data_IF_012956302288
#
_entry.id   IF_012956302288
#
_cell.length_a   1.000
_cell.length_b   1.000
_cell.length_c   1.000
_cell.angle_alpha   90.00
_cell.angle_beta   90.00
_cell.angle_gamma   90.00
#
_symmetry.space_group_name_H-M   'P 1'
#
loop_
_entity.id
_entity.type
_entity.pdbx_description
1 polymer ?
#
# COMPACT_ATOMS: atom_id res chain seq x y z
N UNK A 1 -6.76 29.33 9.65
CA UNK A 1 -5.66 29.70 9.06
C UNK A 1 -5.74 31.71 8.22
N UNK A 2 -4.59 32.02 8.75
CA UNK A 2 -5.06 33.69 8.74
C UNK A 2 -5.55 34.14 7.58
N UNK A 3 -5.77 35.45 7.94
CA UNK A 3 -6.42 36.01 6.66
C UNK A 3 -5.63 36.22 5.20
N UNK A 4 -4.45 36.42 5.13
CA UNK A 4 -3.44 36.75 4.65
C UNK A 4 -2.80 35.55 3.85
N UNK A 5 -2.84 34.05 4.26
CA UNK A 5 -2.64 32.93 3.71
C UNK A 5 -4.15 32.69 3.38
N UNK A 6 -5.06 32.84 3.42
CA UNK A 6 -6.60 32.63 3.07
C UNK A 6 -6.31 33.49 1.41
N UNK A 7 -6.22 34.65 1.32
CA UNK A 7 -5.36 35.47 -0.16
C UNK A 7 -5.39 34.90 -0.59
N UNK A 8 -4.02 34.23 -0.20
CA UNK A 8 -2.72 33.66 -1.17
C UNK A 8 -3.18 32.51 -1.79
N UNK A 9 -3.55 31.57 -0.93
CA UNK A 9 -4.68 30.15 -0.94
C UNK A 9 -5.87 30.97 -2.39
N UNK A 10 -6.65 31.60 -2.05
CA UNK A 10 -7.48 32.31 -3.04
C UNK A 10 -6.87 32.16 -4.29
N UNK A 11 -5.70 33.42 -4.38
CA UNK A 11 -5.07 33.64 -5.46
C UNK A 11 -4.31 32.67 -6.20
N UNK A 12 -4.17 31.29 -5.82
CA UNK A 12 -3.16 30.09 -6.09
C UNK A 12 -4.47 29.83 -7.18
N UNK A 13 -5.87 29.24 -6.48
CA UNK A 13 -6.85 28.33 -6.81
C UNK A 13 -7.66 29.32 -8.05
N UNK A 14 -7.67 30.43 -7.90
CA UNK A 14 -7.83 31.75 -9.39
C UNK A 14 -6.70 31.48 -10.70
N UNK A 15 -5.57 30.55 -10.28
CA UNK A 15 -4.46 30.97 -11.35
C UNK A 15 -5.12 30.25 -12.78
N UNK A 16 -4.98 30.82 -14.02
CA UNK A 16 -5.42 30.46 -15.17
C UNK A 16 -5.60 28.72 -15.32
N UNK A 17 -3.96 27.71 -15.23
CA UNK A 17 -3.84 26.78 -14.92
C UNK A 17 -4.68 26.30 -14.47
N UNK A 18 -4.82 26.27 -12.65
CA UNK A 18 -6.01 25.05 -11.78
C UNK A 18 -7.45 25.74 -12.29
N UNK A 19 -7.20 26.58 -12.47
CA UNK A 19 -9.09 27.02 -13.07
C UNK A 19 -9.17 26.35 -13.85
N UNK A 20 -8.81 26.12 -15.42
CA UNK A 20 -8.46 25.28 -16.43
C UNK A 20 -9.01 23.72 -15.80
N UNK A 21 -8.47 23.23 -15.07
CA UNK A 21 -8.21 22.08 -14.72
C UNK A 21 -9.76 21.73 -14.13
N UNK A 22 -10.20 22.85 -12.34
CA UNK A 22 -11.05 22.84 -12.02
C UNK A 22 -11.99 22.50 -13.07
N UNK A 23 -12.25 24.13 -14.22
CA UNK A 23 -12.96 23.47 -15.07
C UNK A 23 -13.80 21.75 -15.96
N UNK A 24 -12.21 21.43 -16.33
CA UNK A 24 -12.14 20.36 -16.88
C UNK A 24 -12.47 18.79 -15.60
N UNK A 25 -12.39 19.01 -14.50
CA UNK A 25 -12.67 18.29 -13.56
C UNK A 25 -14.13 18.12 -13.59
N UNK A 26 -15.20 19.47 -12.81
CA UNK A 26 -16.27 19.56 -12.75
C UNK A 26 -17.06 19.21 -14.36
N UNK A 27 -16.22 19.06 -15.67
CA UNK A 27 -16.82 18.62 -16.86
C UNK A 27 -17.00 17.25 -16.27
N UNK A 28 -15.94 16.71 -15.96
CA UNK A 28 -15.80 15.47 -16.18
C UNK A 28 -16.56 14.44 -14.81
N UNK A 29 -17.20 15.56 -14.66
CA UNK A 29 -17.95 14.91 -12.95
C UNK A 29 -16.58 14.37 -11.84
N UNK A 30 -15.72 14.74 -11.50
CA UNK A 30 -14.91 14.53 -10.76
C UNK A 30 -15.21 15.10 -9.60
N UNK A 31 -14.78 14.17 -8.54
CA UNK A 31 -14.89 14.82 -7.28
C UNK A 31 -13.22 15.81 -6.59
N UNK A 32 -12.58 16.02 -7.27
CA UNK A 32 -11.10 15.92 -7.12
C UNK A 32 -10.24 16.71 -7.75
N UNK A 33 -9.44 17.32 -7.56
CA UNK A 33 -8.37 17.80 -8.26
C UNK A 33 -6.84 17.76 -7.74
N UNK A 34 -5.96 17.49 -8.71
CA UNK A 34 -4.83 16.92 -8.60
C UNK A 34 -3.80 18.18 -8.69
N UNK A 35 -2.76 18.35 -7.15
CA UNK A 35 -1.90 19.56 -8.00
C UNK A 35 -0.59 19.13 -7.23
N UNK A 36 0.36 19.65 -7.95
CA UNK A 36 2.06 19.00 -7.44
C UNK A 36 2.15 20.50 -6.27
N UNK A 37 2.83 19.88 -5.16
CA UNK A 37 3.39 20.32 -4.41
C UNK A 37 4.48 21.62 -4.75
N UNK A 38 5.53 21.02 -5.63
CA UNK A 38 6.36 22.28 -6.78
C UNK A 38 4.98 23.32 -6.94
N UNK A 39 4.44 23.33 -7.29
CA UNK A 39 3.44 24.33 -8.21
C UNK A 39 3.44 25.19 -6.90
N UNK A 40 2.91 24.66 -5.54
CA UNK A 40 2.70 25.48 -5.01
C UNK A 40 3.34 25.95 -4.14
N UNK A 41 4.86 25.70 -4.05
CA UNK A 41 6.11 26.34 -3.29
C UNK A 41 6.23 27.07 -4.46
N UNK A 42 6.43 27.20 -5.77
CA UNK A 42 6.67 28.19 -6.66
C UNK A 42 5.69 29.46 -6.86
N UNK A 43 4.45 29.04 -6.08
CA UNK A 43 3.88 30.36 -6.08
C UNK A 43 4.04 31.17 -4.49
N UNK A 44 3.88 30.25 -3.35
CA UNK A 44 4.29 30.94 -2.53
C UNK A 44 4.98 29.92 -1.04
N UNK A 45 6.05 30.46 -0.48
CA UNK A 45 6.63 29.54 0.21
C UNK A 45 6.07 29.42 1.56
N UNK A 46 5.51 29.83 1.94
CA UNK A 46 4.35 30.55 3.10
C UNK A 46 2.88 29.19 3.45
N UNK A 47 2.83 29.60 2.35
CA UNK A 47 1.99 28.90 2.21
C UNK A 47 1.77 27.27 1.83
N UNK A 48 3.11 27.32 1.03
CA UNK A 48 3.61 25.99 0.97
C UNK A 48 3.91 25.19 2.64
N UNK A 49 4.51 25.58 3.47
CA UNK A 49 5.40 25.42 4.52
C UNK A 49 4.06 25.06 5.81
N UNK A 50 2.88 26.16 5.34
CA UNK A 50 1.80 26.12 6.28
C UNK A 50 0.24 24.54 5.76
N UNK A 51 0.77 24.27 5.07
CA UNK A 51 0.26 23.32 4.19
C UNK A 51 1.10 21.94 4.85
N UNK A 52 2.37 22.11 5.13
CA UNK A 52 3.14 21.12 6.00
C UNK A 52 3.14 20.97 7.02
N UNK A 53 2.45 21.68 7.68
CA UNK A 53 2.58 22.00 9.06
C UNK A 53 1.13 21.98 10.06
N UNK A 54 0.36 22.22 9.56
CA UNK A 54 -1.19 22.35 9.03
C UNK A 54 -2.08 22.34 8.15
N UNK A 55 -1.97 20.90 7.71
CA UNK A 55 -2.66 20.54 7.11
C UNK A 55 -3.90 20.59 6.88
N UNK A 56 -4.77 20.21 7.93
CA UNK A 56 -6.26 19.79 8.53
C UNK A 56 -7.41 21.20 8.07
N UNK A 57 -6.23 22.37 8.37
CA UNK A 57 -7.03 24.00 8.77
C UNK A 57 -6.89 24.37 7.01
N UNK A 58 -5.73 23.81 6.07
CA UNK A 58 -5.80 24.01 5.24
C UNK A 58 -6.31 23.50 4.08
N UNK A 59 -6.64 22.35 4.07
CA UNK A 59 -7.65 20.97 3.19
C UNK A 59 -8.94 21.81 3.36
N UNK A 60 -9.28 22.08 4.55
CA UNK A 60 -10.47 22.54 4.93
C UNK A 60 -10.92 23.90 4.54
N UNK A 61 -10.27 24.77 4.51
CA UNK A 61 -10.22 26.63 3.98
C UNK A 61 -9.97 26.01 2.14
N UNK A 62 -9.16 25.25 1.57
CA UNK A 62 -9.21 24.96 0.32
C UNK A 62 -10.69 24.27 -0.20
N UNK A 63 -11.50 23.08 0.55
CA UNK A 63 -12.34 22.84 0.22
C UNK A 63 -13.85 23.94 0.12
N UNK A 64 -13.60 24.79 0.95
CA UNK A 64 -14.77 26.37 1.67
C UNK A 64 -14.30 26.91 0.08
N UNK A 65 -12.99 27.45 -0.57
CA UNK A 65 -12.85 28.10 -1.57
C UNK A 65 -13.22 27.57 -2.88
N UNK A 66 -13.04 26.14 -2.97
CA UNK A 66 -13.22 25.57 -3.90
C UNK A 66 -14.39 25.30 -4.17
N UNK A 67 -15.62 25.24 -3.23
CA UNK A 67 -17.02 25.10 -3.03
C UNK A 67 -17.70 26.32 -3.65
N UNK A 68 -17.33 27.73 -3.35
CA UNK A 68 -17.20 28.81 -4.15
C UNK A 68 -16.90 29.20 -5.73
N UNK A 69 -16.05 28.80 -6.14
CA UNK A 69 -15.63 28.67 -7.42
C UNK A 69 -16.37 27.43 -8.22
N UNK A 70 -17.05 26.40 -8.09
CA UNK A 70 -16.86 25.01 -9.06
C UNK A 70 -18.65 24.71 -8.69
N UNK A 71 -19.00 25.66 -7.71
CA UNK A 71 -20.26 25.23 -7.48
C UNK A 71 -21.00 23.76 -6.78
N UNK A 72 -19.90 22.84 -6.66
CA UNK A 72 -20.03 21.64 -6.26
C UNK A 72 -18.83 21.32 -5.72
N UNK A 73 -18.98 19.87 -4.65
CA UNK A 73 -17.59 19.82 -3.56
C UNK A 73 -16.49 18.98 -4.11
N UNK A 74 -15.67 20.32 -4.21
CA UNK A 74 -14.41 19.59 -4.80
C UNK A 74 -13.54 19.38 -3.67
N UNK A 75 -12.15 18.42 -3.82
CA UNK A 75 -10.96 17.96 -2.70
C UNK A 75 -10.06 18.31 -3.63
N UNK A 76 -9.42 19.56 -3.23
CA UNK A 76 -7.89 19.50 -3.47
C UNK A 76 -7.31 18.55 -2.93
N UNK A 77 -6.07 17.79 -4.17
CA UNK A 77 -5.75 16.37 -3.65
C UNK A 77 -3.89 17.06 -4.01
N UNK A 78 -3.04 16.87 -2.99
CA UNK A 78 -1.29 17.29 -3.52
C UNK A 78 -0.70 16.48 -3.38
N UNK A 79 0.07 16.10 -4.80
CA UNK A 79 1.11 15.34 -4.53
C UNK A 79 2.39 15.23 -4.58
N UNK A 80 3.85 14.72 -4.86
CA UNK A 80 4.82 14.99 -4.74
C UNK A 80 5.64 15.88 -4.12
N UNK A 81 5.72 15.54 -2.81
CA UNK A 81 6.51 16.16 -1.66
C UNK A 81 7.71 16.36 -1.84
N UNK A 82 8.51 15.20 -2.57
CA UNK A 82 9.52 15.16 -2.97
C UNK A 82 10.20 14.01 -1.83
N UNK A 83 11.74 14.17 -2.18
CA UNK A 83 11.94 12.88 -1.27
C UNK A 83 12.75 13.42 0.06
N UNK A 84 12.69 14.89 0.10
CA UNK A 84 12.76 15.58 1.44
C UNK A 84 12.03 15.61 2.34
N UNK A 85 10.55 15.36 1.69
CA UNK A 85 9.59 15.19 2.87
C UNK A 85 8.75 13.58 3.02
N UNK A 86 9.71 12.66 1.84
CA UNK A 86 9.42 11.46 2.42
C UNK A 86 9.59 11.08 3.59
N UNK A 87 9.32 9.99 4.55
CA UNK A 87 9.75 9.35 5.90
C UNK A 87 9.15 7.85 5.81
N UNK A 88 10.00 7.41 5.93
CA UNK A 88 9.66 5.82 6.25
C UNK A 88 9.28 5.72 7.02
N UNK A 89 7.64 4.39 6.82
CA UNK A 89 6.86 4.48 8.51
C UNK A 89 7.83 4.19 9.54
N UNK A 90 9.08 3.42 9.83
CA UNK A 90 9.77 2.54 10.58
C UNK A 90 10.39 4.73 11.48
N UNK A 91 10.45 5.29 10.82
CA UNK A 91 11.02 6.15 11.11
C UNK A 91 9.62 7.60 12.05
N UNK A 92 8.69 7.07 11.48
CA UNK A 92 7.22 7.86 12.03
C UNK A 92 7.59 7.82 13.13
N UNK A 93 7.78 9.25 14.24
CA UNK A 93 7.70 9.73 15.48
C UNK A 93 6.71 10.78 15.48
N UNK A 94 7.11 11.10 16.80
CA UNK A 94 6.28 12.52 17.42
C UNK A 94 6.29 13.86 16.64
N UNK A 95 7.61 13.93 16.04
CA UNK A 95 7.56 14.99 15.77
C UNK A 95 7.23 15.25 14.05
N UNK A 96 6.29 14.21 13.60
CA UNK A 96 5.36 13.96 12.34
C UNK A 96 4.19 14.10 12.63
N UNK A 97 3.19 14.10 14.07
CA UNK A 97 2.29 14.26 14.09
C UNK A 97 1.38 15.29 13.77
N UNK A 98 0.59 15.75 13.19
CA UNK A 98 -0.02 16.71 12.69
C UNK A 98 0.75 17.43 11.34
N UNK A 99 1.70 16.68 10.76
CA UNK A 99 2.71 17.14 9.79
C UNK A 99 1.82 16.63 8.79
N UNK A 100 1.59 17.49 6.98
CA UNK A 100 2.07 16.79 5.63
C UNK A 100 3.13 15.97 5.57
N UNK A 101 3.35 14.69 5.24
CA UNK A 101 4.41 13.87 4.78
C UNK A 101 3.98 12.95 3.64
N UNK A 102 4.93 12.79 3.12
CA UNK A 102 4.52 11.61 1.83
C UNK A 102 5.67 9.99 2.66
N UNK A 103 4.88 9.13 2.35
CA UNK A 103 4.80 7.89 2.90
C UNK A 103 5.55 7.00 1.68
N UNK A 104 5.69 6.30 1.69
CA UNK A 104 6.10 4.94 0.32
C UNK A 104 5.84 3.58 0.81
N UNK A 105 4.94 2.88 0.71
CA UNK A 105 4.75 1.44 1.11
C UNK A 105 4.16 0.55 0.07
N UNK A 106 3.72 -0.90 0.33
CA UNK A 106 2.89 -1.70 0.39
C UNK A 106 1.59 -1.67 0.80
N UNK A 107 0.81 -1.79 0.10
CA UNK A 107 -0.87 -2.21 0.29
C UNK A 107 -1.03 -4.07 0.86
N UNK A 108 -0.74 -4.01 1.83
CA UNK A 108 -1.31 -5.32 2.74
C UNK A 108 -2.76 -5.55 3.18
N UNK A 109 -3.34 -4.96 3.20
CA UNK A 109 -4.81 -4.68 3.64
C UNK A 109 -5.69 -4.03 3.40
N UNK A 110 -6.67 -4.58 2.90
CA UNK A 110 -7.44 -3.16 2.32
C UNK A 110 -9.32 -3.88 2.81
N UNK A 111 -9.86 -3.05 3.49
CA UNK A 111 -11.61 -3.56 3.87
C UNK A 111 -12.30 -3.04 2.62
N UNK A 112 -13.64 -3.61 3.01
CA UNK A 112 -15.04 -3.04 2.31
C UNK A 112 -14.79 -1.25 2.28
N UNK A 113 -15.70 -1.03 1.55
CA UNK A 113 -15.96 0.42 1.70
C UNK A 113 -17.24 0.85 2.35
N UNK A 114 -17.15 1.61 3.32
CA UNK A 114 -18.46 1.99 4.52
C UNK A 114 -18.70 3.07 4.38
N UNK A 115 -20.06 4.12 4.31
CA UNK A 115 -20.33 5.21 4.48
C UNK A 115 -19.69 5.64 5.98
N UNK A 116 -18.38 6.56 5.83
CA UNK A 116 -18.52 7.73 6.76
C UNK A 116 -19.84 8.95 7.13
N UNK A 117 -20.18 9.37 8.22
CA UNK A 117 -20.92 10.17 8.38
C UNK A 117 -20.35 11.83 8.73
N UNK A 118 -20.29 12.66 7.70
CA UNK A 118 -19.70 13.81 8.02
C UNK A 118 -20.69 14.65 8.32
N UNK A 119 -21.35 15.43 8.17
CA UNK A 119 -22.73 16.21 8.83
C UNK A 119 -23.50 14.91 9.33
N UNK A 120 -23.76 15.23 10.93
CA UNK A 120 -25.19 14.09 11.01
C UNK A 120 -26.59 15.65 11.43
N UNK A 121 -27.30 15.18 10.52
CA UNK A 121 -28.89 16.03 11.31
C UNK A 121 -29.26 15.28 12.41
N UNK A 122 -29.31 15.98 13.49
CA UNK A 122 -30.00 15.61 14.72
C UNK A 122 -31.45 16.35 14.90
N UNK A 123 -32.75 15.58 14.70
CA UNK A 123 -34.19 16.33 14.98
C UNK A 123 -33.90 16.24 16.35
N UNK A 124 -34.87 17.18 17.46
CA UNK A 124 -35.06 17.72 18.39
C UNK A 124 -36.10 17.14 18.50
N UNK A 125 -36.60 15.56 19.54
CA UNK A 125 -38.11 15.41 20.05
C UNK A 125 -38.80 16.24 19.98
N UNK A 126 -38.46 17.10 21.30
CA UNK A 126 -39.32 18.57 21.54
C UNK A 126 -39.82 19.13 20.84
N UNK A 127 -39.49 19.85 19.82
CA UNK A 127 -39.36 21.01 19.05
C UNK A 127 -39.76 20.76 17.44
N UNK A 128 -38.98 19.71 17.20
CA UNK A 128 -38.44 19.27 15.93
C UNK A 128 -37.80 19.53 15.06
N UNK A 129 -37.11 20.60 15.78
CA UNK A 129 -35.89 21.54 14.78
C UNK A 129 -34.43 20.49 14.24
N UNK A 130 -34.13 20.54 13.17
CA UNK A 130 -33.08 19.79 12.86
C UNK A 130 -31.95 20.93 12.99
N UNK A 131 -30.77 19.96 13.48
CA UNK A 131 -29.34 20.85 13.85
C UNK A 131 -28.63 20.03 12.96
N UNK A 132 -27.39 20.88 12.18
CA UNK A 132 -26.83 19.67 11.71
C UNK A 132 -24.92 20.33 12.34
N UNK A 133 -24.49 18.87 12.83
CA UNK A 133 -23.35 18.90 13.61
C UNK A 133 -22.16 18.35 12.73
N UNK A 134 -21.38 18.95 12.17
CA UNK A 134 -20.00 18.24 11.62
C UNK A 134 -19.30 17.32 12.72
N UNK A 135 -19.24 16.32 11.76
CA UNK A 135 -18.51 14.91 12.39
C UNK A 135 -17.23 15.10 12.24
N UNK A 136 -16.59 14.60 13.29
CA UNK A 136 -15.11 14.37 13.65
C UNK A 136 -14.44 13.50 14.33
N UNK A 137 -14.01 12.55 13.95
CA UNK A 137 -13.05 11.46 14.22
C UNK A 137 -14.36 9.76 14.60
N UNK A 138 -14.22 9.08 15.49
CA UNK A 138 -14.65 7.54 14.93
C UNK A 138 -16.31 7.78 16.28
N UNK A 139 -16.36 8.79 17.26
CA UNK A 139 -17.39 8.72 17.73
C UNK A 139 -18.38 9.72 17.55
N UNK A 140 -19.53 9.22 17.24
CA UNK A 140 -20.44 10.72 16.97
C UNK A 140 -21.10 11.30 18.21
N UNK A 141 -20.99 12.59 17.98
CA UNK A 141 -21.03 14.14 18.16
C UNK A 141 -22.32 14.12 18.53
N UNK A 142 -23.11 14.47 19.49
CA UNK A 142 -24.42 14.78 19.37
C UNK A 142 -24.55 16.28 19.91
N UNK A 143 -25.31 17.28 19.66
CA UNK A 143 -25.81 18.54 19.84
C UNK A 143 -26.05 18.25 21.50
N UNK A 144 -25.40 19.13 22.13
CA UNK A 144 -26.18 19.97 23.64
C UNK A 144 -27.02 20.47 24.42
N UNK A 145 -26.96 20.97 23.23
CA UNK A 145 -28.32 22.01 23.47
C UNK A 145 -29.00 22.40 21.81
N UNK A 146 -30.25 22.68 22.07
CA UNK A 146 -31.53 22.84 20.80
C UNK A 146 -31.04 24.05 20.86
N UNK A 147 -30.68 24.96 19.50
CA UNK A 147 -30.62 26.10 18.88
C UNK A 147 -31.92 27.13 18.96
N UNK A 148 -33.06 26.43 18.71
CA UNK A 148 -34.36 26.88 18.73
C UNK A 148 -34.63 27.42 20.15
N UNK A 149 -34.54 28.64 20.28
CA UNK A 149 -34.56 29.38 21.10
C UNK A 149 -36.21 28.90 21.96
N UNK A 150 -37.22 29.14 21.63
CA UNK A 150 -38.37 28.15 22.03
C UNK A 150 -38.63 27.04 22.19
N UNK A 151 -37.53 26.24 22.57
CA UNK A 151 -37.81 24.93 22.63
C UNK A 151 -38.01 24.61 24.28
N UNK A 152 -38.79 24.34 24.31
CA UNK A 152 -38.98 24.13 25.98
C UNK A 152 -38.03 23.61 26.63
N UNK A 153 -37.45 22.31 26.70
CA UNK A 153 -36.27 21.74 26.84
C UNK A 153 -35.23 21.56 25.82
N UNK A 154 -34.15 22.23 25.68
CA UNK A 154 -33.19 22.72 24.83
C UNK A 154 -32.14 21.51 25.25
N UNK A 155 -31.70 20.83 26.39
CA UNK A 155 -30.91 19.58 26.60
C UNK A 155 -31.94 18.40 26.18
N UNK A 156 -32.97 18.25 25.55
CA UNK A 156 -33.84 16.90 25.03
C UNK A 156 -33.21 16.21 24.15
N UNK A 157 -33.56 14.82 23.96
CA UNK A 157 -33.18 14.22 23.35
C UNK A 157 -32.98 14.03 21.81
N UNK A 158 -31.95 13.76 21.41
CA UNK A 158 -31.54 14.01 20.21
C UNK A 158 -31.72 12.94 18.86
N UNK A 159 -32.06 13.08 18.11
CA UNK A 159 -32.57 11.65 17.05
C UNK A 159 -31.49 12.35 15.64
N UNK A 160 -30.94 10.91 15.28
CA UNK A 160 -30.41 11.18 13.67
C UNK A 160 -31.05 10.98 12.68
N UNK A 161 -31.40 11.92 12.24
CA UNK A 161 -32.21 12.11 11.07
C UNK A 161 -30.98 11.40 10.03
N UNK A 162 -31.31 10.44 9.46
CA UNK A 162 -30.36 9.77 8.68
C UNK A 162 -30.79 10.59 7.20
N UNK A 163 -31.49 10.79 6.49
CA UNK A 163 -32.16 11.32 5.48
C UNK A 163 -31.60 12.47 4.85
N UNK A 164 -31.60 13.92 6.38
CA UNK A 164 -30.49 14.98 6.14
C UNK A 164 -29.26 14.49 6.37
N UNK A 165 -28.90 14.03 6.60
CA UNK A 165 -27.10 13.34 6.96
C UNK A 165 -26.75 13.38 5.78
N UNK A 166 -25.13 13.90 5.78
CA UNK A 166 -24.33 13.74 4.82
C UNK A 166 -23.14 12.70 5.07
N UNK A 167 -23.42 11.81 4.16
CA UNK A 167 -22.18 10.73 3.94
C UNK A 167 -21.34 11.06 2.85
N UNK A 168 -19.96 10.21 3.00
CA UNK A 168 -18.98 9.77 1.96
C UNK A 168 -18.81 8.72 2.37
N UNK A 169 -18.21 8.13 0.93
CA UNK A 169 -17.17 6.96 0.99
C UNK A 169 -15.62 6.80 1.97
N UNK A 170 -15.54 5.77 2.82
CA UNK A 170 -14.52 5.44 3.40
C UNK A 170 -13.81 4.25 3.30
N UNK A 171 -12.48 4.45 3.59
CA UNK A 171 -12.06 2.69 3.39
C UNK A 171 -11.15 2.42 4.30
N UNK A 172 -10.41 1.89 4.73
CA UNK A 172 -9.31 1.26 5.56
C UNK A 172 -8.23 0.73 4.44
N UNK A 173 -6.74 1.11 5.15
CA UNK A 173 -5.64 0.23 4.08
C UNK A 173 -4.58 0.20 5.50
N UNK A 174 -4.19 -1.04 5.01
CA UNK A 174 -2.93 -1.10 6.02
C UNK A 174 -1.66 -1.24 4.91
N UNK A 175 -1.03 0.03 5.11
CA UNK A 175 0.52 -0.06 4.67
C UNK A 175 1.86 -1.00 5.00
N UNK A 176 2.54 -1.17 4.79
CA UNK A 176 3.72 -1.68 5.04
C UNK A 176 4.98 -1.27 4.29
N UNK A 177 5.89 -1.40 4.98
CA UNK A 177 7.29 -1.02 4.98
C UNK A 177 7.84 -2.18 3.51
N UNK A 178 8.48 -1.66 2.47
CA UNK A 178 8.88 -2.46 1.36
C UNK A 178 10.00 -3.22 1.98
N UNK A 179 10.10 -4.45 1.99
CA UNK A 179 10.91 -5.53 2.58
C UNK A 179 12.19 -5.48 1.99
N UNK A 180 12.76 -4.96 1.03
CA UNK A 180 13.95 -4.66 0.00
C UNK A 180 14.77 -3.45 0.62
N UNK A 181 14.40 -2.56 1.19
CA UNK A 181 14.79 -1.36 1.71
C UNK A 181 15.07 -1.55 3.44
N UNK A 182 14.97 -2.66 3.91
CA UNK A 182 15.69 -3.67 5.29
C UNK A 182 16.80 -4.21 5.06
N UNK A 183 17.51 -3.40 6.42
CA UNK A 183 18.66 -4.14 6.65
C UNK A 183 18.22 -5.62 7.74
N UNK A 184 19.29 -6.02 7.19
CA UNK A 184 19.31 -7.84 7.76
C UNK A 184 18.68 -8.19 8.78
N UNK A 185 17.56 -8.94 9.25
CA UNK A 185 16.97 -9.54 10.16
C UNK A 185 15.93 -8.22 10.80
N UNK A 186 15.61 -7.17 10.37
CA UNK A 186 14.24 -6.25 10.67
C UNK A 186 13.25 -6.51 10.34
N UNK A 187 12.34 -6.53 11.07
CA UNK A 187 10.78 -6.83 10.90
C UNK A 187 10.65 -5.35 10.17
N UNK A 188 9.49 -6.02 8.86
CA UNK A 188 8.87 -4.37 8.48
C UNK A 188 7.81 -4.26 9.32
N UNK A 189 7.41 -2.79 9.42
CA UNK A 189 6.52 -2.20 10.49
C UNK A 189 5.66 -2.00 9.42
N UNK A 190 3.99 -2.20 9.69
CA UNK A 190 2.76 -1.89 9.39
C UNK A 190 2.55 -0.26 9.71
N UNK A 191 1.19 -0.08 8.97
CA UNK A 191 0.71 1.34 9.30
C UNK A 191 -0.69 1.43 8.94
N UNK A 192 -1.74 2.18 9.73
CA UNK A 192 -2.85 2.00 9.58
C UNK A 192 -3.85 2.87 8.74
N UNK A 193 -4.03 3.37 7.38
CA UNK A 193 -4.10 4.78 6.97
C UNK A 193 -6.11 4.53 6.13
N UNK A 194 -6.07 5.90 6.42
CA UNK A 194 -7.44 6.11 6.26
C UNK A 194 -7.94 6.43 4.62
N UNK A 195 -8.30 6.10 3.96
CA UNK A 195 -8.82 6.56 2.31
C UNK A 195 -10.22 7.35 2.18
N UNK A 196 -10.84 8.22 1.67
CA UNK A 196 -11.57 8.78 1.88
C UNK A 196 -12.12 9.11 -0.02
N UNK A 197 -13.39 9.12 -0.03
CA UNK A 197 -14.14 9.52 -1.35
C UNK A 197 -13.43 9.08 -2.72
N UNK A 198 -13.05 10.04 -3.64
CA UNK A 198 -12.40 9.18 -4.79
C UNK A 198 -11.49 8.40 -4.88
N UNK A 199 -11.00 8.15 -3.90
CA UNK A 199 -9.32 7.71 -3.42
C UNK A 199 -9.85 6.38 -3.16
N UNK A 200 -10.99 5.63 -2.49
CA UNK A 200 -11.78 4.58 -2.54
C UNK A 200 -11.27 3.46 -3.29
N UNK A 201 -11.11 2.39 -3.32
CA UNK A 201 -11.33 1.16 -4.71
C UNK A 201 -9.78 1.23 -5.51
N UNK A 202 -9.34 2.51 -5.21
CA UNK A 202 -8.14 3.01 -6.03
C UNK A 202 -6.54 1.32 -6.03
N UNK A 203 -6.54 1.26 -4.72
CA UNK A 203 -5.46 0.74 -4.26
C UNK A 203 -5.68 -0.89 -3.89
N UNK A 204 -5.18 -1.86 -4.20
CA UNK A 204 -5.39 -3.49 -3.98
C UNK A 204 -4.41 -3.81 -2.95
N UNK A 205 -4.28 -4.72 -2.12
CA UNK A 205 -3.50 -5.30 -1.55
C UNK A 205 -2.59 -5.95 -2.47
N UNK A 206 -1.20 -6.03 -2.10
CA UNK A 206 0.04 -5.92 -3.08
C UNK A 206 0.43 -4.79 -3.78
N UNK A 207 -0.27 -3.66 -4.26
CA UNK A 207 0.29 -2.43 -4.66
C UNK A 207 1.32 -1.80 -4.43
N UNK A 208 2.08 -1.60 -4.89
CA UNK A 208 3.25 -0.33 -4.19
C UNK A 208 2.34 0.87 -4.61
N UNK A 209 2.62 1.52 -3.47
CA UNK A 209 1.73 3.12 -3.27
C UNK A 209 2.81 3.98 -2.96
N UNK A 210 2.52 5.37 -3.51
CA UNK A 210 3.68 6.58 -3.42
C UNK A 210 2.07 7.79 -2.01
N UNK A 211 2.09 7.58 -0.77
CA UNK A 211 1.09 8.43 -0.57
C UNK A 211 1.60 9.83 0.25
N UNK A 212 0.34 10.77 0.07
CA UNK A 212 0.83 12.09 1.19
C UNK A 212 -0.53 12.04 1.65
N UNK A 213 -0.39 12.64 2.94
CA UNK A 213 -1.09 12.66 3.60
C UNK A 213 -0.71 13.32 5.27
N UNK A 214 -1.43 13.34 6.42
CA UNK A 214 -1.45 13.47 7.36
C UNK A 214 -1.31 12.64 8.38
N UNK A 215 -0.48 12.44 9.49
CA UNK A 215 -0.49 11.45 10.83
C UNK A 215 -0.94 11.88 11.56
N UNK A 216 -1.83 11.00 12.72
CA UNK A 216 -2.91 11.87 13.47
C UNK A 216 -2.73 10.17 14.80
N UNK A 217 -2.83 11.14 16.16
CA UNK A 217 -2.74 10.12 17.15
C UNK A 217 -4.38 10.09 17.60
N UNK A 218 -4.87 8.66 17.26
CA UNK A 218 -5.97 8.89 17.87
C UNK A 218 -6.05 7.78 19.24
N UNK A 219 -6.88 8.22 20.54
CA UNK A 219 -7.40 7.54 21.39
C UNK A 219 -7.68 6.05 21.27
N UNK A 220 -6.98 5.11 21.87
CA UNK A 220 -7.34 3.71 22.36
C UNK A 220 -8.15 3.70 23.59
N UNK A 221 -9.53 3.03 23.36
CA UNK A 221 -10.35 2.73 24.85
C UNK A 221 -9.84 1.31 24.65
N UNK A 222 -9.60 0.53 26.33
CA UNK A 222 -9.51 -0.89 27.01
C UNK A 222 -10.49 -1.00 26.33
N UNK A 223 -10.87 -2.43 26.68
CA UNK A 223 -12.19 -3.45 26.42
C UNK A 223 -13.14 -3.08 27.67
N UNK A 224 -12.43 -2.28 28.88
CA UNK A 224 -13.59 -1.70 29.82
C UNK A 224 -14.16 -0.30 29.73
N UNK A 225 -13.62 -0.04 28.74
CA UNK A 225 -13.59 1.50 28.01
C UNK A 225 -13.17 2.83 28.64
N UNK A 226 -11.71 2.24 29.38
CA UNK A 226 -10.99 3.77 29.76
C UNK A 226 -9.84 3.90 28.47
N UNK A 227 -9.43 4.90 28.93
CA UNK A 227 -8.88 5.90 28.23
C UNK A 227 -7.39 5.62 28.14
N UNK A 228 -6.54 4.36 26.91
CA UNK A 228 -5.25 4.60 27.11
C UNK A 228 -4.37 5.91 26.83
N UNK A 229 -3.61 5.75 27.76
CA UNK A 229 -2.38 7.29 27.35
C UNK A 229 -1.31 6.79 26.15
N UNK A 230 -1.60 5.47 25.59
CA UNK A 230 -1.05 5.24 24.14
C UNK A 230 -2.07 5.36 23.23
N UNK A 231 -1.60 6.27 22.44
CA UNK A 231 -2.12 6.45 21.62
C UNK A 231 -1.97 5.84 20.01
N UNK A 232 -2.64 5.05 19.03
CA UNK A 232 -2.53 4.24 18.23
C UNK A 232 -2.36 6.13 16.94
N UNK A 233 -1.47 5.74 15.61
CA UNK A 233 -1.19 6.55 14.57
C UNK A 233 -1.68 5.90 13.55
N UNK A 234 -2.80 6.99 13.09
CA UNK A 234 -3.32 6.58 11.95
C UNK A 234 -3.11 7.61 10.28
N UNK A 235 -2.78 7.32 9.75
CA UNK A 235 -2.48 7.79 8.50
C UNK A 235 -3.51 8.29 7.71
N UNK A 236 -4.32 9.27 7.14
CA UNK A 236 -5.10 10.16 6.24
C UNK A 236 -4.72 9.97 5.13
N UNK A 237 -4.90 9.82 4.33
CA UNK A 237 -4.56 9.78 2.96
C UNK A 237 -5.03 10.93 1.72
N UNK A 238 -4.24 11.93 1.74
CA UNK A 238 -4.93 13.16 0.44
C UNK A 238 -4.74 12.90 -0.36
N UNK A 239 -3.56 12.15 -0.82
CA UNK A 239 -3.41 11.40 -2.68
C UNK A 239 -3.06 10.19 -2.35
N UNK A 240 -3.33 9.27 -3.57
CA UNK A 240 -2.46 8.10 -3.56
C UNK A 240 -2.40 8.14 -4.94
N UNK A 241 -0.72 7.41 -5.32
CA UNK A 241 -0.77 6.74 -6.80
C UNK A 241 0.21 6.10 -6.84
N UNK A 242 -0.01 4.99 -7.18
CA UNK A 242 0.34 3.25 -7.55
C UNK A 242 1.42 3.00 -8.65
N UNK A 243 2.56 2.96 -8.06
CA UNK A 243 3.98 2.81 -8.79
C UNK A 243 3.77 1.49 -9.65
N UNK A 244 2.51 1.48 -10.85
CA UNK A 244 2.38 0.36 -11.41
C UNK A 244 3.71 -0.61 -12.18
N UNK A 245 5.09 0.18 -12.50
CA UNK A 245 6.42 -0.22 -12.62
C UNK A 245 7.33 -0.99 -11.86
N UNK A 246 7.76 -2.47 -11.54
CA UNK A 246 8.34 -2.67 -10.79
C UNK A 246 10.48 -2.40 -11.61
N UNK A 247 10.37 -1.55 -12.29
CA UNK A 247 11.38 -0.62 -12.79
C UNK A 247 11.26 0.48 -11.63
N UNK A 248 12.16 0.84 -10.27
CA UNK A 248 12.60 2.13 -10.05
C UNK A 248 13.09 2.60 -11.41
N UNK A 249 12.52 3.64 -12.00
CA UNK A 249 13.62 4.42 -13.42
C UNK A 249 14.76 4.76 -12.49
N UNK A 250 15.28 3.81 -12.72
CA UNK A 250 16.74 3.99 -12.43
C UNK A 250 17.16 4.50 -13.65
N UNK A 251 17.51 6.28 -13.55
CA UNK A 251 17.54 7.35 -14.81
C UNK A 251 19.07 6.72 -15.23
N UNK A 252 19.23 6.01 -15.98
CA UNK A 252 20.38 5.55 -16.89
C UNK A 252 21.05 6.77 -17.03
N UNK A 253 22.51 7.44 -16.42
CA UNK A 253 22.99 8.10 -17.08
C UNK A 253 23.32 7.74 -18.22
N UNK A 254 24.15 8.69 -19.22
CA UNK A 254 25.04 8.46 -20.49
C UNK A 254 26.29 7.04 -19.94
N UNK A 255 26.88 8.18 -18.88
CA UNK A 255 28.04 6.79 -18.34
C UNK A 255 27.94 5.95 -18.12
N UNK A 256 26.55 5.54 -17.42
CA UNK A 256 25.89 4.30 -17.09
C UNK A 256 25.77 2.89 -18.70
N UNK A 257 25.01 3.72 -19.31
CA UNK A 257 25.08 3.33 -21.20
C UNK A 257 26.45 2.84 -21.51
N UNK A 258 27.50 3.93 -21.42
CA UNK A 258 28.99 3.74 -22.01
C UNK A 258 29.42 2.10 -21.13
N UNK A 259 29.27 1.89 -19.98
CA UNK A 259 29.47 0.82 -19.22
C UNK A 259 28.67 -0.31 -19.82
N UNK A 260 27.78 -0.12 -19.59
CA UNK A 260 26.28 -1.70 -20.05
C UNK A 260 27.21 -1.56 -21.41
N UNK A 261 27.60 -0.75 -22.15
CA UNK A 261 27.71 -1.38 -23.90
C UNK A 261 28.98 -2.09 -23.84
N UNK A 262 29.85 -1.28 -23.36
CA UNK A 262 31.55 -1.68 -23.25
C UNK A 262 31.23 -3.50 -22.51
N UNK A 263 30.46 -3.58 -21.21
CA UNK A 263 29.97 -4.65 -21.22
C UNK A 263 29.91 -5.94 -21.91
N UNK A 264 28.71 -5.78 -22.46
CA UNK A 264 28.56 -6.20 -23.82
C UNK A 264 29.64 -6.55 -24.98
N UNK A 265 30.56 -6.15 -24.61
CA UNK A 265 31.42 -6.19 -26.17
C UNK A 265 32.23 -7.37 -25.65
N UNK A 266 32.36 -7.75 -24.05
CA UNK A 266 33.08 -9.08 -23.61
C UNK A 266 33.05 -10.33 -23.65
N UNK A 267 33.60 -11.11 -24.34
CA UNK A 267 33.46 -12.71 -24.91
C UNK A 267 32.78 -13.21 -23.65
N UNK A 268 33.32 -13.30 -22.54
CA UNK A 268 33.52 -13.70 -21.32
C UNK A 268 32.55 -13.34 -20.14
N UNK A 269 31.12 -12.59 -20.94
CA UNK A 269 30.30 -11.74 -20.31
C UNK A 269 29.64 -12.91 -19.15
N UNK A 270 29.31 -13.90 -19.90
CA UNK A 270 28.25 -14.72 -19.29
C UNK A 270 29.01 -15.56 -17.92
N UNK A 271 30.21 -15.85 -18.23
CA UNK A 271 30.78 -16.72 -17.20
C UNK A 271 31.03 -15.42 -16.03
N UNK A 272 31.56 -14.12 -16.28
CA UNK A 272 31.35 -13.16 -15.30
C UNK A 272 30.00 -13.17 -14.69
N UNK A 273 28.60 -12.48 -15.27
CA UNK A 273 27.58 -13.08 -15.00
C UNK A 273 27.13 -14.05 -13.61
N UNK A 274 27.60 -15.02 -14.25
CA UNK A 274 27.14 -16.63 -13.62
C UNK A 274 28.22 -16.55 -12.15
N UNK A 275 29.00 -15.90 -11.97
CA UNK A 275 30.27 -15.41 -11.00
C UNK A 275 30.17 -14.71 -10.34
N UNK A 276 28.94 -13.54 -10.58
CA UNK A 276 28.24 -12.65 -9.60
C UNK A 276 27.53 -13.10 -9.24
N UNK A 277 26.66 -14.52 -9.27
CA UNK A 277 25.28 -14.56 -8.25
C UNK A 277 26.22 -15.39 -7.45
N UNK A 278 25.74 -14.92 -5.83
CA UNK A 278 25.91 -14.93 -4.93
C UNK A 278 27.59 -15.72 -4.72
N UNK A 279 28.56 -14.42 -5.11
CA UNK A 279 29.90 -14.66 -5.40
C UNK A 279 30.56 -15.05 -3.74
N UNK A 280 29.99 -15.41 -2.26
CA UNK A 280 30.48 -16.02 -1.27
C UNK A 280 30.34 -17.59 -1.00
N UNK A 281 29.25 -18.10 -2.13
CA UNK A 281 29.13 -19.32 -2.62
C UNK A 281 30.46 -19.90 -3.66
N UNK A 282 31.56 -20.67 -4.07
CA UNK A 282 32.43 -21.40 -4.80
C UNK A 282 31.83 -22.43 -5.15
N UNK A 283 31.50 -22.80 -6.69
CA UNK A 283 31.39 -23.70 -7.39
C UNK A 283 29.54 -23.35 -7.99
N UNK A 284 29.02 -24.04 -7.97
CA UNK A 284 27.41 -24.40 -8.60
C UNK A 284 27.30 -23.68 -9.33
N UNK A 285 28.32 -23.88 -10.92
CA UNK A 285 27.87 -22.78 -11.93
C UNK A 285 26.80 -22.89 -12.44
N UNK A 286 26.06 -24.34 -12.34
CA UNK A 286 25.16 -24.20 -13.42
C UNK A 286 23.93 -23.89 -12.70
N UNK A 287 23.33 -23.88 -11.18
CA UNK A 287 22.66 -23.70 -10.40
C UNK A 287 22.54 -22.34 -10.33
N UNK A 288 23.76 -21.69 -10.40
CA UNK A 288 24.04 -20.21 -10.29
C UNK A 288 23.66 -19.57 -12.01
N UNK A 289 23.69 -20.43 -13.24
CA UNK A 289 23.22 -19.89 -14.43
C UNK A 289 22.22 -20.04 -14.76
N UNK A 290 21.35 -21.07 -13.95
CA UNK A 290 20.18 -21.60 -13.93
C UNK A 290 19.29 -19.96 -13.35
N UNK A 291 19.95 -19.77 -12.18
CA UNK A 291 19.03 -18.71 -11.43
C UNK A 291 18.91 -17.28 -11.89
N UNK A 292 20.40 -16.99 -12.57
CA UNK A 292 20.43 -15.56 -13.26
C UNK A 292 19.54 -16.08 -14.67
N UNK A 293 19.28 -17.03 -15.69
CA UNK A 293 18.55 -17.12 -16.41
C UNK A 293 17.06 -16.43 -15.36
N UNK A 294 16.41 -16.84 -14.48
CA UNK A 294 15.27 -16.85 -14.03
C UNK A 294 14.89 -15.27 -13.36
N UNK A 295 16.43 -14.36 -12.89
CA UNK A 295 16.09 -13.40 -12.46
C UNK A 295 15.96 -12.42 -13.67
N UNK A 296 16.43 -12.90 -14.88
CA UNK A 296 16.24 -11.93 -16.22
C UNK A 296 14.92 -12.34 -16.54
N UNK A 297 14.39 -13.14 -16.58
CA UNK A 297 12.79 -13.96 -17.14
C UNK A 297 12.98 -13.36 -18.84
N UNK A 298 11.51 -13.79 -18.88
CA UNK A 298 10.96 -13.18 -20.17
C UNK A 298 10.03 -12.73 -20.25
N UNK A 299 9.38 -11.45 -21.59
CA UNK A 299 8.25 -10.94 -21.09
C UNK A 299 6.72 -11.71 -21.41
N UNK A 300 5.98 -11.86 -20.62
CA UNK A 300 4.67 -12.69 -20.73
C UNK A 300 4.25 -12.19 -22.35
N UNK A 301 3.63 -13.42 -23.04
CA UNK A 301 3.45 -13.21 -24.71
C UNK A 301 1.77 -13.29 -24.12
N UNK A 302 1.09 -12.51 -24.82
CA UNK A 302 -0.19 -12.33 -25.01
C UNK A 302 -0.62 -12.79 -26.61
N UNK A 303 -1.64 -13.99 -26.58
CA UNK A 303 -2.02 -14.44 -27.66
C UNK A 303 -3.32 -13.66 -28.25
N UNK A 304 -3.41 -13.64 -29.91
CA UNK A 304 -4.70 -13.65 -29.96
C UNK A 304 -6.11 -13.85 -29.59
N UNK A 305 -6.26 -14.61 -28.35
CA UNK A 305 -7.39 -15.05 -28.00
C UNK A 305 -7.28 -14.10 -26.45
N UNK A 306 -6.89 -13.63 -26.16
CA UNK A 306 -6.82 -12.89 -25.18
C UNK A 306 -5.57 -13.45 -24.06
N UNK A 307 -5.44 -15.08 -23.83
CA UNK A 307 -4.32 -16.02 -23.19
C UNK A 307 -2.96 -15.25 -22.85
N UNK A 308 -2.77 -15.07 -21.77
CA UNK A 308 -1.68 -14.90 -21.71
C UNK A 308 -0.57 -15.72 -21.34
N UNK A 309 0.36 -16.29 -21.68
CA UNK A 309 1.70 -17.03 -21.36
C UNK A 309 2.83 -16.75 -20.59
N UNK A 310 3.12 -16.91 -19.47
CA UNK A 310 4.08 -16.36 -18.64
C UNK A 310 5.26 -16.91 -19.57
N UNK A 311 5.91 -15.80 -19.25
CA UNK A 311 7.80 -15.68 -19.50
C UNK A 311 8.86 -16.05 -17.88
N UNK A 312 8.06 -16.32 -16.87
CA UNK A 312 8.85 -16.39 -15.86
C UNK A 312 9.23 -17.76 -15.72
N UNK A 313 10.71 -18.28 -14.73
CA UNK A 313 10.50 -20.06 -14.53
C UNK A 313 10.46 -20.15 -13.04
N UNK A 314 9.90 -20.71 -12.61
CA UNK A 314 10.31 -21.48 -11.01
C UNK A 314 11.31 -22.40 -11.58
N UNK A 315 12.03 -22.65 -10.06
CA UNK A 315 13.16 -23.01 -9.59
C UNK A 315 12.96 -23.60 -8.48
N UNK A 316 12.88 -25.39 -8.40
CA UNK A 316 13.12 -25.71 -6.62
C UNK A 316 14.85 -26.36 -6.97
N UNK A 317 15.20 -26.00 -5.56
CA UNK A 317 16.82 -26.40 -5.38
C UNK A 317 15.96 -27.80 -4.26
N UNK A 318 17.03 -29.23 -4.97
CA UNK A 318 17.03 -29.78 -3.69
C UNK A 318 17.87 -30.59 -3.42
N UNK A 319 18.30 -30.74 -2.67
CA UNK A 319 19.62 -31.33 -1.82
C UNK A 319 20.22 -31.66 -0.25
N UNK A 320 21.01 -32.04 -0.34
CA UNK A 320 21.63 -32.15 1.17
C UNK A 320 21.24 -31.48 1.74
N UNK A 321 21.54 -31.06 3.84
CA UNK A 321 21.98 -29.74 3.71
C UNK A 321 22.98 -29.15 3.99
N UNK A 322 23.19 -27.91 4.48
CA UNK A 322 24.27 -27.58 4.45
C UNK A 322 24.91 -27.28 3.07
N UNK A 323 24.15 -27.41 1.73
CA UNK A 323 24.64 -27.26 0.78
C UNK A 323 24.50 -25.46 0.08
N UNK A 324 24.39 -24.66 1.28
CA UNK A 324 24.09 -23.30 0.32
C UNK A 324 22.90 -23.12 0.10
N UNK A 325 21.84 -23.65 -0.30
CA UNK A 325 20.58 -23.51 -1.11
C UNK A 325 20.10 -22.22 -0.13
N UNK A 326 19.80 -22.17 1.43
CA UNK A 326 19.45 -21.43 2.09
C UNK A 326 19.94 -19.97 1.63
N UNK A 327 21.41 -19.95 1.91
CA UNK A 327 22.08 -18.78 1.74
C UNK A 327 22.21 -18.18 0.10
N UNK A 328 22.07 -18.92 -1.05
CA UNK A 328 21.53 -18.69 -2.49
C UNK A 328 20.12 -17.94 -2.38
N UNK A 329 18.91 -18.49 -1.73
CA UNK A 329 17.97 -17.68 -2.12
C UNK A 329 17.61 -16.81 -1.28
N UNK A 330 18.46 -16.26 -0.03
CA UNK A 330 18.37 -15.11 0.16
C UNK A 330 19.10 -13.62 -0.33
N UNK A 331 20.64 -14.49 -0.99
CA UNK A 331 21.44 -13.69 -1.67
C UNK A 331 20.12 -13.22 -3.16
N UNK A 332 19.41 -13.84 -3.50
CA UNK A 332 18.70 -13.73 -4.71
C UNK A 332 17.36 -12.54 -4.60
N UNK A 333 17.21 -12.75 -2.85
CA UNK A 333 15.79 -12.10 -2.37
C UNK A 333 16.22 -10.19 -1.89
N UNK A 334 17.98 -10.54 -1.93
CA UNK A 334 18.64 -9.18 -1.39
C UNK A 334 18.59 -8.36 -2.58
N UNK A 335 19.29 -9.15 -3.89
CA UNK A 335 19.81 -8.31 -4.95
C UNK A 335 18.81 -8.45 -5.83
N UNK A 336 17.30 -8.80 -6.05
CA UNK A 336 16.09 -8.98 -6.98
C UNK A 336 15.49 -7.80 -6.73
N UNK A 337 15.11 -6.97 -7.36
CA UNK A 337 13.82 -5.76 -7.18
C UNK A 337 12.80 -6.34 -6.76
N UNK A 338 11.91 -6.58 -5.33
CA UNK A 338 10.42 -6.85 -5.30
C UNK A 338 11.09 -8.00 -4.27
N UNK A 339 12.14 -8.28 -3.86
CA UNK A 339 12.77 -9.93 -3.70
C UNK A 339 12.25 -10.30 -2.23
N UNK A 340 11.44 -11.28 -2.14
CA UNK A 340 10.92 -11.50 -0.58
C UNK A 340 11.37 -12.89 0.04
N UNK A 341 11.41 -12.93 0.72
CA UNK A 341 12.31 -14.43 1.55
C UNK A 341 11.29 -14.83 2.42
N UNK A 342 10.81 -16.38 2.37
CA UNK A 342 10.09 -16.62 3.18
C UNK A 342 10.13 -18.10 3.84
N UNK A 343 9.98 -18.56 4.77
CA UNK A 343 10.15 -20.11 4.85
C UNK A 343 8.84 -20.69 4.12
N UNK A 344 8.28 -21.83 4.09
CA UNK A 344 7.36 -22.71 3.83
C UNK A 344 6.52 -23.07 5.21
N UNK A 345 7.19 -22.67 6.33
CA UNK A 345 6.39 -22.95 7.97
C UNK A 345 5.44 -21.82 8.30
N UNK A 346 4.42 -21.92 8.27
CA UNK A 346 3.08 -20.55 8.96
C UNK A 346 3.85 -20.06 9.72
N UNK A 347 4.26 -18.48 9.09
CA UNK A 347 4.47 -17.21 9.22
C UNK A 347 3.42 -16.27 9.62
N UNK A 348 2.55 -16.51 8.94
CA UNK A 348 1.05 -15.24 9.16
C UNK A 348 -0.16 -15.99 9.06
N UNK A 349 -1.43 -15.48 9.65
CA UNK A 349 -2.98 -15.49 9.83
C UNK A 349 -2.88 -15.57 7.23
N UNK A 350 -2.24 -14.90 6.67
CA UNK A 350 -2.27 -14.88 5.18
C UNK A 350 -1.26 -16.34 4.21
N UNK A 351 -0.55 -16.60 4.82
CA UNK A 351 0.83 -17.23 4.79
C UNK A 351 1.21 -16.76 3.76
N UNK A 352 1.34 -17.91 2.49
CA UNK A 352 2.15 -17.86 1.38
C UNK A 352 1.07 -16.75 0.51
N UNK A 353 -0.42 -16.84 0.75
CA UNK A 353 -1.13 -16.54 -0.58
C UNK A 353 -1.79 -15.53 -0.27
N UNK A 354 -3.32 -15.56 0.10
CA UNK A 354 -4.38 -14.10 0.42
C UNK A 354 -5.48 -15.05 1.21
N UNK A 355 -5.56 -14.20 2.16
CA UNK A 355 -6.80 -14.10 2.89
C UNK A 355 -7.61 -13.13 3.63
N UNK A 356 -9.55 -13.67 3.96
CA UNK A 356 -10.08 -12.61 4.42
C UNK A 356 -9.64 -12.39 6.08
N UNK A 357 -9.18 -12.23 6.93
CA UNK A 357 -9.22 -11.71 8.18
C UNK A 357 -10.01 -11.03 8.69
N UNK A 358 -10.44 -11.28 10.04
CA UNK A 358 -11.03 -9.91 10.75
C UNK A 358 -10.40 -9.16 11.51
N UNK A 359 -10.46 -7.77 11.02
CA UNK A 359 -9.44 -6.53 11.46
C UNK A 359 -10.43 -5.63 13.17
N UNK A 360 -8.98 -5.26 13.35
CA UNK A 360 -9.59 -5.05 14.67
C UNK A 360 -9.47 -3.41 15.00
N UNK A 361 -9.48 -2.47 13.45
CA UNK A 361 -10.10 -1.41 13.32
C UNK A 361 -11.21 -1.55 12.88
N UNK A 362 -11.50 -1.77 11.87
CA UNK A 362 -12.82 -2.05 11.61
C UNK A 362 -14.16 -2.98 12.07
N UNK A 363 -13.70 -3.81 12.71
CA UNK A 363 -14.62 -4.95 13.59
C UNK A 363 -15.37 -5.55 11.99
N UNK A 364 -14.54 -5.56 11.25
CA UNK A 364 -15.32 -6.26 9.72
C UNK A 364 -14.14 -7.30 9.07
N UNK A 365 -14.65 -8.01 7.71
CA UNK A 365 -13.54 -8.74 7.36
C UNK A 365 -12.37 -7.62 6.48
N UNK A 366 -11.11 -8.00 6.79
CA UNK A 366 -10.51 -7.08 5.35
C UNK A 366 -9.75 -8.32 4.66
N UNK A 367 -9.11 -8.24 3.38
CA UNK A 367 -8.25 -9.01 2.57
C UNK A 367 -7.32 -8.44 3.17
N UNK A 368 -6.09 -9.48 3.59
CA UNK A 368 -5.01 -9.48 3.90
C UNK A 368 -4.01 -10.25 2.89
N UNK A 369 -3.70 -9.64 1.97
CA UNK A 369 -1.93 -9.91 1.05
C UNK A 369 -0.96 -10.97 1.98
N UNK A 370 -0.86 -11.97 1.24
CA UNK A 370 0.32 -12.71 2.13
C UNK A 370 1.53 -12.81 1.19
N UNK A 371 2.41 -13.50 1.15
CA UNK A 371 4.47 -12.90 0.86
C UNK A 371 3.87 -12.82 -0.42
N UNK A 372 2.95 -14.00 -1.15
CA UNK A 372 3.75 -14.19 -3.11
C UNK A 372 2.58 -13.00 -3.36
N UNK A 373 1.57 -12.15 -2.87
CA UNK A 373 1.03 -11.26 -3.01
C UNK A 373 1.99 -9.97 -3.38
N UNK A 374 2.10 -9.86 -2.27
CA UNK A 374 3.56 -9.07 -2.01
C UNK A 374 5.03 -8.49 -2.52
N UNK A 375 5.29 -9.72 -3.54
CA UNK A 375 6.17 -9.66 -4.45
C UNK A 375 5.68 -9.84 -5.82
N UNK A 376 4.61 -9.13 -5.97
CA UNK A 376 4.16 -9.50 -7.26
C UNK A 376 5.24 -8.06 -8.48
N UNK A 377 5.67 -8.69 -9.70
CA UNK A 377 6.54 -8.00 -10.33
C UNK A 377 8.12 -8.21 -9.85
N UNK A 378 8.53 -9.11 -9.30
CA UNK A 378 9.39 -9.43 -7.99
C UNK A 378 10.04 -10.84 -8.12
N UNK A 379 10.67 -11.21 -7.51
CA UNK A 379 11.06 -12.85 -7.26
C UNK A 379 10.09 -13.35 -5.39
N UNK A 380 9.70 -14.51 -5.33
CA UNK A 380 9.20 -15.08 -4.18
C UNK A 380 10.03 -16.08 -3.73
N UNK A 381 11.56 -16.28 -2.96
CA UNK A 381 12.39 -17.01 -2.46
C UNK A 381 11.82 -18.20 -1.59
N UNK A 382 11.36 -19.24 -1.80
CA UNK A 382 10.61 -20.14 -0.42
C UNK A 382 11.44 -21.09 0.32
N UNK A 383 11.87 -21.20 0.93
CA UNK A 383 12.97 -22.30 1.82
C UNK A 383 12.39 -22.77 3.15
N UNK A 384 12.78 -24.39 3.15
CA UNK A 384 12.32 -25.44 3.75
C UNK A 384 10.22 -25.99 3.10
N UNK A 385 11.05 -26.20 1.78
CA UNK A 385 9.73 -26.06 1.12
C UNK A 385 8.50 -26.71 1.51
N UNK A 386 9.54 -28.72 1.58
CA UNK A 386 9.58 -29.88 2.35
C UNK A 386 8.75 -29.76 2.98
N UNK A 387 8.56 -28.75 4.42
CA UNK A 387 7.68 -28.69 5.46
C UNK A 387 6.22 -27.86 5.10
N UNK A 388 5.94 -27.28 3.87
CA UNK A 388 4.94 -26.94 3.53
C UNK A 388 3.27 -27.73 3.74
N UNK A 389 2.54 -27.33 4.60
CA UNK A 389 1.38 -28.27 4.39
C UNK A 389 0.61 -28.43 3.41
N UNK A 390 -0.11 -29.45 2.97
CA UNK A 390 -1.02 -29.73 1.60
C UNK A 390 -1.77 -28.93 1.67
N UNK A 391 -2.72 -27.69 2.61
CA UNK A 391 -3.41 -26.56 2.38
C UNK A 391 -2.35 -25.72 1.45
N UNK A 392 -1.50 -25.47 2.13
CA UNK A 392 -0.70 -24.07 1.43
C UNK A 392 0.23 -24.63 0.30
N UNK A 393 0.54 -25.92 0.35
CA UNK A 393 1.36 -26.41 -1.28
C UNK A 393 -0.27 -26.17 -2.47
N UNK A 394 -1.73 -26.77 -1.78
CA UNK A 394 -2.44 -26.34 -3.25
C UNK A 394 -2.60 -24.91 -3.50
N UNK A 395 -2.80 -24.07 -2.26
CA UNK A 395 -3.27 -23.05 -1.98
C UNK A 395 -2.02 -21.91 -3.23
N UNK A 396 -1.25 -22.55 -3.15
CA UNK A 396 0.06 -21.54 -4.36
C UNK A 396 0.02 -22.06 -5.39
N UNK A 397 -0.31 -23.35 -6.03
CA UNK A 397 -0.24 -23.94 -7.41
C UNK A 397 -1.49 -22.89 -8.27
N UNK A 398 -2.07 -22.03 -8.10
CA UNK A 398 -3.16 -21.31 -8.78
C UNK A 398 -2.42 -19.87 -9.15
N UNK A 399 -1.35 -19.45 -8.21
CA UNK A 399 -0.48 -19.16 -8.26
C UNK A 399 1.10 -18.99 -9.06
N UNK A 400 1.41 -19.98 -9.49
CA UNK A 400 2.47 -20.50 -10.01
C UNK A 400 1.86 -20.56 -11.33
N UNK A 401 0.74 -21.02 -11.93
CA UNK A 401 0.24 -21.04 -13.46
C UNK A 401 -0.60 -20.24 -13.98
N UNK A 402 -1.26 -19.89 -13.35
CA UNK A 402 -2.57 -18.47 -13.26
C UNK A 402 -1.56 -17.05 -12.88
N UNK A 403 -0.40 -16.78 -12.41
CA UNK A 403 -0.02 -15.80 -12.33
C UNK A 403 -0.95 -14.64 -10.65
N UNK A 404 -2.06 -15.49 -10.63
CA UNK A 404 -2.98 -14.88 -9.69
C UNK A 404 -3.49 -15.62 -8.55
N UNK A 405 -4.16 -15.23 -7.52
CA UNK A 405 -4.95 -15.68 -6.32
C UNK A 405 -6.37 -15.03 -6.63
N UNK A 406 -7.07 -15.74 -6.19
CA UNK A 406 -8.27 -16.12 -6.04
C UNK A 406 -9.04 -16.37 -4.59
N UNK A 407 -9.31 -15.32 -3.81
CA UNK A 407 -10.22 -15.39 -2.51
C UNK A 407 -11.47 -14.66 -2.79
N UNK A 408 -12.33 -15.62 -2.16
CA UNK A 408 -13.80 -16.15 -2.03
C UNK A 408 -14.21 -16.06 -0.45
N UNK A 409 -13.60 -15.41 0.91
CA UNK A 409 -14.22 -15.38 1.72
C UNK A 409 -14.83 -14.36 2.96
N UNK A 410 -15.58 -14.64 3.63
CA UNK A 410 -15.72 -13.19 4.45
C UNK A 410 -17.25 -12.38 3.64
N UNK A 411 -17.45 -12.85 2.87
CA UNK A 411 -18.14 -12.25 1.67
C UNK A 411 -17.36 -11.26 0.57
N UNK A 412 -15.89 -11.28 1.04
CA UNK A 412 -15.02 -10.74 0.03
C UNK A 412 -14.53 -11.69 -1.48
N UNK A 413 -15.17 -10.92 -2.59
CA UNK A 413 -14.50 -11.29 -3.83
C UNK A 413 -13.64 -10.70 -4.45
N UNK A 414 -12.35 -11.54 -4.51
CA UNK A 414 -11.29 -10.61 -5.17
C UNK A 414 -10.40 -11.41 -5.88
N UNK A 415 -9.86 -10.95 -6.85
CA UNK A 415 -8.93 -11.92 -7.35
C UNK A 415 -7.30 -10.89 -7.25
N UNK A 416 -6.40 -10.63 -6.92
CA UNK A 416 -4.86 -10.64 -6.77
C UNK A 416 -3.88 -11.18 -7.59
N UNK A 417 -3.06 -9.73 -7.85
CA UNK A 417 -1.69 -10.53 -9.14
C UNK A 417 -0.62 -11.12 -7.68
N UNK A 418 0.17 -11.85 -9.15
CA UNK A 418 1.37 -12.14 -8.33
C UNK A 418 2.12 -13.20 -9.42
N UNK A 419 2.64 -11.92 -10.07
CA UNK A 419 3.22 -12.42 -11.39
C UNK A 419 4.42 -12.50 -11.11
N UNK A 420 5.00 -13.68 -10.48
CA UNK A 420 6.14 -13.84 -9.97
C UNK A 420 7.04 -15.38 -9.99
N UNK A 421 7.68 -15.07 -10.66
CA UNK A 421 9.25 -16.21 -10.37
C UNK A 421 9.07 -16.87 -8.70
N UNK A 422 9.34 -17.97 -9.06
CA UNK A 422 10.03 -18.55 -7.34
C UNK A 422 10.69 -19.57 -7.43
N UNK A 423 11.68 -19.28 -6.30
CA UNK A 423 12.41 -20.33 -6.17
C UNK A 423 12.55 -20.78 -4.66
N UNK A 424 12.06 -21.91 -4.73
CA UNK A 424 12.15 -22.92 -3.52
C UNK A 424 13.42 -23.93 -3.38
N UNK A 425 13.40 -23.87 -2.03
CA UNK A 425 14.83 -24.80 -1.98
C UNK A 425 13.80 -25.88 -0.84
N UNK A 426 14.06 -27.26 -1.06
CA UNK A 426 13.80 -28.19 -0.21
C UNK A 426 15.09 -29.35 0.57
N UNK A 427 14.75 -30.11 1.56
CA UNK A 427 15.65 -31.46 2.14
C UNK A 427 14.93 -32.28 1.38
N UNK A 428 15.79 -33.40 1.03
CA UNK A 428 15.12 -34.65 0.87
C UNK A 428 14.57 -35.27 1.99
N UNK A 429 13.51 -35.87 2.04
CA UNK A 429 12.87 -37.42 3.10
C UNK A 429 14.12 -37.44 3.94
N UNK A 430 14.85 -38.36 3.59
CA UNK A 430 15.53 -38.74 4.80
C UNK A 430 16.98 -38.01 4.97
N UNK A 431 16.89 -36.95 4.64
CA UNK A 431 17.70 -36.28 5.09
C UNK A 431 19.33 -36.21 4.13
N UNK A 432 19.63 -36.82 3.33
CA UNK A 432 19.93 -37.11 2.15
C UNK A 432 20.28 -37.79 1.05
N UNK A 433 20.35 -37.13 -0.52
CA UNK A 433 20.06 -37.80 -1.44
C UNK A 433 21.10 -39.52 -1.61
N UNK A 434 20.47 -40.32 -1.53
CA UNK A 434 20.59 -41.97 -2.22
C UNK A 434 20.81 -41.88 -3.77
N UNK A 435 22.22 -42.02 -4.39
CA UNK A 435 21.91 -42.20 -5.57
C UNK A 435 22.01 -43.20 -6.41
N UNK A 436 21.43 -44.22 -5.02
CA UNK A 436 21.15 -45.60 -5.76
C UNK A 436 19.87 -46.23 -5.75
N UNK A 437 18.89 -45.19 -5.30
CA UNK A 437 18.00 -44.89 -5.32
C UNK A 437 16.98 -44.06 -6.24
N UNK A 438 15.44 -43.79 -7.05
CA UNK A 438 14.84 -43.12 -7.79
C UNK A 438 14.52 -42.07 -7.11
N UNK A 439 15.19 -40.40 -7.56
CA UNK A 439 14.96 -39.00 -7.30
C UNK A 439 13.61 -38.88 -6.69
N UNK A 440 12.62 -39.63 -7.34
CA UNK A 440 11.02 -39.32 -6.81
C UNK A 440 10.67 -39.99 -5.61
N UNK A 441 11.40 -41.00 -5.27
CA UNK A 441 10.99 -41.93 -3.85
C UNK A 441 11.37 -41.20 -2.67
N UNK A 442 12.36 -39.76 -3.05
CA UNK A 442 12.99 -39.46 -2.18
C UNK A 442 13.03 -38.18 -2.00
N UNK A 443 11.97 -37.25 -2.67
CA UNK A 443 11.62 -35.68 -2.27
C UNK A 443 9.51 -36.17 -1.68
N UNK A 444 9.65 -37.15 -1.79
CA UNK A 444 7.82 -37.02 -1.34
C UNK A 444 7.60 -37.02 0.42
#
# INVERSE_FOLDING_TARGET
MEKELREKLNDFLHRREIRSEIKSAVAKGQKSIVVRFEDLLQHDKELARYLLDHPEDFFMEAAKELAGIAESPLQLRVCGLGKENTVEIRNLREIHLEKFIQIEGIVTRASEIRPELVVAAFKCKWCGQLQLIEQTGEILKKPVLCENPNCTQRGGPFELDIENSKFRDWQFLGLQERPEQLGRGRMPRKLDCIVRDDLTEKAVPGNHVEVTGFLQALPERTREGQRKTVFRKVFFINYLDIKHKGVEEIELSEEDEKQIKKLAQDPNLREKLIRSIAPSIYGNEQVKEGILLQLMGCDPVELEDGTRIRGDIHILLIGDPGVAKSAILKWVSEVAPRGLYTSGVKSTAAGLTATAVRDEYTGGWVLEAGALVIADGGIACVDEFEKMDEREANAILESLEQQTISVSKGGIMATLNTRIPVLAAANPKEGRIDKNLPIVQQIT
#
